data_IF_368881319305
#
_entry.id   IF_368881319305
#
_cell.length_a   1.000
_cell.length_b   1.000
_cell.length_c   1.000
_cell.angle_alpha   90.00
_cell.angle_beta   90.00
_cell.angle_gamma   90.00
#
_symmetry.space_group_name_H-M   'P 1'
#
loop_
_entity.id
_entity.type
_entity.pdbx_description
1 polymer ?
#
# COMPACT_ATOMS: atom_id res chain seq x y z
N UNK A 1 -33.93 -28.53 -5.49
CA UNK A 1 -33.32 -28.95 -4.19
C UNK A 1 -32.99 -27.18 -4.05
N UNK A 2 -34.12 -26.56 -3.42
CA UNK A 2 -33.57 -25.35 -2.68
C UNK A 2 -33.68 -24.75 -1.48
N UNK A 3 -32.81 -24.21 -0.98
CA UNK A 3 -32.72 -23.45 0.08
C UNK A 3 -33.04 -23.96 1.38
N UNK A 4 -32.04 -23.77 2.16
CA UNK A 4 -31.85 -23.28 3.92
C UNK A 4 -30.89 -23.24 4.11
N UNK A 5 -30.10 -22.32 4.77
CA UNK A 5 -28.87 -22.14 5.39
C UNK A 5 -29.00 -20.76 6.01
N UNK A 6 -30.27 -20.37 6.31
CA UNK A 6 -30.38 -18.94 6.82
C UNK A 6 -31.01 -18.84 7.99
N UNK A 7 -31.13 -20.13 8.63
CA UNK A 7 -31.68 -20.22 10.03
C UNK A 7 -31.21 -20.49 11.47
N UNK A 8 -30.18 -20.65 11.15
CA UNK A 8 -29.23 -20.81 12.86
C UNK A 8 -28.90 -19.78 13.31
N UNK A 9 -29.35 -19.79 14.97
CA UNK A 9 -29.51 -18.95 16.23
C UNK A 9 -27.97 -18.47 16.25
N UNK A 10 -27.10 -19.04 15.56
CA UNK A 10 -25.40 -18.51 15.53
C UNK A 10 -24.57 -17.69 15.48
N UNK A 11 -25.45 -17.05 14.08
CA UNK A 11 -25.04 -15.46 13.27
C UNK A 11 -25.43 -14.77 13.84
N UNK A 12 -26.45 -14.42 14.57
CA UNK A 12 -26.69 -13.24 15.20
C UNK A 12 -25.72 -12.62 16.49
N UNK A 13 -25.21 -13.68 17.06
CA UNK A 13 -24.28 -13.35 18.17
C UNK A 13 -22.99 -12.87 17.54
N UNK A 14 -22.34 -13.25 16.25
CA UNK A 14 -21.13 -12.46 16.27
C UNK A 14 -21.72 -10.90 15.32
N UNK A 15 -22.63 -10.77 14.71
CA UNK A 15 -22.45 -9.30 14.30
C UNK A 15 -22.99 -8.32 15.66
N UNK A 16 -23.55 -8.92 16.74
CA UNK A 16 -23.15 -7.98 17.80
C UNK A 16 -21.94 -7.89 18.78
N UNK A 17 -21.24 -9.16 18.37
CA UNK A 17 -19.69 -9.32 19.32
C UNK A 17 -18.56 -7.91 18.62
N UNK A 18 -18.95 -8.10 16.75
CA UNK A 18 -18.01 -6.71 16.57
C UNK A 18 -18.74 -4.98 16.78
N UNK A 19 -19.69 -5.03 16.90
CA UNK A 19 -20.32 -3.49 17.29
C UNK A 19 -19.68 -3.49 18.79
N UNK A 20 -19.28 -4.14 19.58
CA UNK A 20 -18.86 -3.46 21.43
C UNK A 20 -17.51 -3.64 21.06
N UNK A 21 -16.69 -3.73 20.55
CA UNK A 21 -15.05 -3.96 19.98
C UNK A 21 -15.03 -2.65 19.21
N UNK A 22 -15.84 -2.25 18.69
CA UNK A 22 -15.54 -1.18 17.34
C UNK A 22 -16.46 0.25 18.49
N UNK A 23 -17.18 0.32 19.25
CA UNK A 23 -17.55 0.70 20.69
C UNK A 23 -16.31 1.04 21.65
N UNK A 24 -15.65 0.47 21.80
CA UNK A 24 -15.63 0.46 23.01
C UNK A 24 -13.89 1.43 22.88
N UNK A 25 -12.95 1.08 21.60
CA UNK A 25 -11.96 2.03 21.34
C UNK A 25 -11.80 3.18 21.02
N UNK A 26 -13.53 3.86 20.81
CA UNK A 26 -13.68 5.03 20.89
C UNK A 26 -13.86 5.57 22.66
N UNK A 27 -13.76 4.71 23.05
CA UNK A 27 -14.75 5.88 24.77
C UNK A 27 -12.89 5.97 25.74
N UNK A 28 -11.61 5.23 24.68
CA UNK A 28 -10.45 5.11 26.14
C UNK A 28 -9.67 6.10 26.09
N UNK A 29 -9.68 7.04 24.71
CA UNK A 29 -8.84 8.19 25.21
C UNK A 29 -9.53 9.97 25.63
N UNK A 30 -9.34 10.38 27.02
CA UNK A 30 -9.43 11.16 27.78
C UNK A 30 -9.72 12.43 26.33
N UNK A 31 -10.58 13.40 26.00
CA UNK A 31 -10.41 14.20 25.30
C UNK A 31 -10.17 15.32 26.05
N UNK A 32 -8.47 15.98 26.41
CA UNK A 32 -8.10 17.31 26.09
C UNK A 32 -8.41 17.61 24.68
N UNK A 33 -9.24 18.84 25.13
CA UNK A 33 -9.34 19.95 23.70
C UNK A 33 -10.68 19.41 22.69
N UNK A 34 -11.41 20.18 22.19
CA UNK A 34 -12.49 19.92 21.14
C UNK A 34 -11.31 20.71 19.55
N UNK A 35 -10.73 19.67 19.68
CA UNK A 35 -10.74 19.13 17.89
C UNK A 35 -10.85 18.01 17.43
N UNK A 36 -11.98 18.13 16.61
CA UNK A 36 -12.35 17.24 16.03
C UNK A 36 -11.13 16.05 15.19
N UNK A 37 -11.24 14.66 16.05
CA UNK A 37 -10.41 13.98 15.78
C UNK A 37 -9.87 13.56 13.67
N UNK A 38 -9.34 14.53 13.14
CA UNK A 38 -9.13 14.46 11.59
C UNK A 38 -8.21 13.67 11.42
N UNK A 39 -8.27 12.92 10.61
CA UNK A 39 -7.33 12.03 10.29
C UNK A 39 -5.55 12.75 9.98
N UNK A 40 -4.64 12.59 10.27
CA UNK A 40 -3.48 12.85 9.89
C UNK A 40 -2.55 11.97 8.79
N UNK A 41 -2.04 12.95 7.98
CA UNK A 41 -0.97 11.90 7.25
C UNK A 41 0.09 11.81 7.71
N UNK A 42 0.69 10.77 7.98
CA UNK A 42 1.83 10.90 9.03
C UNK A 42 2.92 10.03 7.37
N UNK A 43 4.04 10.81 7.13
CA UNK A 43 5.03 10.86 5.76
C UNK A 43 5.93 10.98 6.32
N UNK A 44 7.37 10.49 5.53
CA UNK A 44 8.94 11.28 5.65
C UNK A 44 8.97 12.40 5.97
N UNK A 45 8.21 13.21 5.26
CA UNK A 45 8.62 14.87 5.04
C UNK A 45 9.61 15.03 3.43
N UNK A 46 9.88 13.92 2.93
CA UNK A 46 10.98 14.23 1.84
C UNK A 46 10.11 14.02 0.06
N UNK A 47 9.65 14.69 -0.10
CA UNK A 47 9.09 14.40 -1.89
C UNK A 47 10.13 13.48 -2.53
N UNK A 48 10.24 12.51 -2.99
CA UNK A 48 11.00 11.77 -3.95
C UNK A 48 10.07 11.23 -5.01
N UNK A 49 10.41 11.54 -6.17
CA UNK A 49 9.44 10.72 -7.72
C UNK A 49 9.38 9.24 -7.35
N UNK A 50 8.63 8.48 -7.71
CA UNK A 50 8.56 7.73 -7.38
C UNK A 50 9.44 6.47 -8.15
N UNK A 51 9.77 6.93 -9.28
CA UNK A 51 11.13 5.68 -10.39
C UNK A 51 12.52 6.68 -9.83
N UNK A 52 12.26 7.41 -8.64
CA UNK A 52 13.59 7.99 -8.21
C UNK A 52 13.72 7.20 -6.97
N UNK A 53 13.13 6.96 -6.18
CA UNK A 53 12.77 5.96 -5.45
C UNK A 53 13.42 4.53 -5.71
N UNK A 54 12.41 4.20 -6.57
CA UNK A 54 12.94 2.61 -6.93
C UNK A 54 14.41 2.70 -8.05
N UNK A 55 15.28 3.31 -8.57
CA UNK A 55 15.85 3.36 -9.03
C UNK A 55 17.35 3.91 -7.59
N UNK A 56 16.96 4.38 -6.16
CA UNK A 56 17.95 4.34 -5.70
C UNK A 56 17.95 2.74 -4.72
N UNK A 57 16.87 2.15 -4.95
CA UNK A 57 16.82 0.78 -3.74
C UNK A 57 17.54 -0.36 -4.86
N UNK A 58 17.02 -0.36 -6.07
CA UNK A 58 17.39 -0.69 -7.19
C UNK A 58 19.41 -0.80 -7.46
N UNK A 59 19.51 0.13 -7.41
CA UNK A 59 21.21 0.21 -7.15
C UNK A 59 22.14 -0.42 -6.14
N UNK A 60 21.19 -0.22 -4.55
CA UNK A 60 21.70 -0.49 -3.83
C UNK A 60 21.08 -1.85 -3.31
N UNK A 61 20.90 -2.86 -4.49
CA UNK A 61 20.94 -4.07 -4.42
C UNK A 61 21.70 -4.74 -5.53
N UNK A 62 22.08 -3.58 -6.33
CA UNK A 62 23.31 -4.45 -7.30
C UNK A 62 22.33 -4.46 -8.71
N UNK A 63 21.40 -3.88 -9.16
CA UNK A 63 20.83 -3.99 -10.08
C UNK A 63 20.59 -2.65 -10.81
N UNK A 64 20.53 -2.64 -12.31
CA UNK A 64 20.34 -1.60 -13.08
C UNK A 64 19.16 -0.90 -12.84
N UNK A 65 19.33 0.79 -13.11
CA UNK A 65 17.97 1.26 -13.05
C UNK A 65 17.25 1.02 -14.00
N UNK A 66 16.24 1.41 -13.74
CA UNK A 66 15.21 1.37 -15.59
C UNK A 66 15.34 2.52 -16.12
N UNK A 67 15.76 2.14 -17.62
CA UNK A 67 15.88 2.50 -18.37
C UNK A 67 14.92 3.09 -19.32
N UNK A 68 14.38 2.49 -19.52
CA UNK A 68 12.79 2.36 -20.28
C UNK A 68 11.80 3.19 -19.83
N UNK A 69 11.11 4.12 -20.60
CA UNK A 69 9.84 4.52 -20.18
C UNK A 69 8.89 4.15 -21.12
N UNK A 70 7.64 4.19 -20.79
CA UNK A 70 6.71 3.24 -20.87
C UNK A 70 5.52 4.80 -21.13
N UNK A 71 4.71 5.27 -21.90
CA UNK A 71 3.67 6.12 -21.74
C UNK A 71 2.91 5.19 -20.83
N UNK A 72 2.11 6.08 -19.75
CA UNK A 72 0.91 5.42 -19.25
C UNK A 72 -0.31 4.73 -19.67
N UNK A 73 -1.22 5.31 -20.75
CA UNK A 73 -1.76 4.65 -21.36
C UNK A 73 -1.79 3.46 -22.08
N UNK A 74 -0.83 2.99 -22.87
CA UNK A 74 -0.31 1.59 -23.37
C UNK A 74 0.23 0.74 -22.31
N UNK A 75 0.62 1.08 -21.22
CA UNK A 75 0.76 0.29 -19.97
C UNK A 75 -0.64 -0.23 -19.54
N UNK A 76 -1.58 0.87 -19.21
CA UNK A 76 -2.27 0.60 -19.04
C UNK A 76 -3.46 -0.52 -19.49
N UNK A 77 -3.50 0.05 -20.54
CA UNK A 77 -4.23 -0.92 -22.02
C UNK A 77 -4.04 -2.27 -21.75
N UNK A 78 -2.32 -2.25 -21.53
CA UNK A 78 -1.56 -4.06 -21.64
C UNK A 78 -2.27 -4.45 -20.64
N UNK A 79 -2.11 -3.90 -19.43
CA UNK A 79 -2.35 -4.58 -17.80
C UNK A 79 -4.20 -4.92 -17.95
N UNK A 80 -5.12 -3.85 -18.70
CA UNK A 80 -6.23 -4.04 -19.04
C UNK A 80 -6.59 -5.36 -19.84
N UNK A 81 -5.96 -5.61 -20.97
CA UNK A 81 -5.86 -6.55 -21.79
C UNK A 81 -5.56 -7.81 -21.36
N UNK A 82 -4.24 -7.94 -20.42
CA UNK A 82 -3.44 -9.00 -19.73
C UNK A 82 -4.68 -9.67 -18.73
N UNK A 83 -5.48 -8.59 -17.75
CA UNK A 83 -6.45 -9.07 -16.78
C UNK A 83 -7.78 -9.58 -17.39
N UNK A 84 -8.24 -9.13 -18.89
CA UNK A 84 -9.32 -9.51 -19.52
C UNK A 84 -8.80 -11.00 -19.56
N UNK A 85 -8.04 -11.07 -20.29
CA UNK A 85 -7.73 -12.62 -20.87
C UNK A 85 -7.64 -13.69 -20.07
N UNK A 86 -6.56 -13.22 -18.91
CA UNK A 86 -6.33 -14.12 -16.94
C UNK A 86 -7.83 -14.14 -16.98
N UNK A 87 -8.62 -13.64 -16.81
CA UNK A 87 -10.10 -13.62 -16.57
C UNK A 87 -11.08 -14.60 -16.92
N UNK A 88 -11.08 -14.48 -18.85
CA UNK A 88 -11.71 -15.32 -19.53
C UNK A 88 -10.97 -16.99 -19.24
N UNK A 89 -9.64 -16.96 -18.89
CA UNK A 89 -8.70 -18.43 -18.69
C UNK A 89 -9.08 -18.66 -17.27
N UNK A 90 -9.48 -18.12 -16.51
CA UNK A 90 -9.42 -18.38 -15.33
C UNK A 90 -10.22 -19.90 -14.68
N UNK A 91 -11.10 -20.65 -15.38
CA UNK A 91 -11.59 -21.86 -15.10
C UNK A 91 -10.61 -22.52 -15.92
N UNK A 92 -9.74 -22.06 -16.58
CA UNK A 92 -8.80 -23.18 -16.92
C UNK A 92 -7.20 -23.14 -16.03
N UNK A 93 -6.58 -21.71 -16.09
CA UNK A 93 -5.90 -21.62 -15.25
C UNK A 93 -5.65 -21.13 -14.39
N UNK A 94 -5.15 -20.86 -13.08
CA UNK A 94 -4.84 -19.87 -11.96
C UNK A 94 -3.53 -19.07 -12.21
N UNK A 95 -3.55 -18.35 -12.73
CA UNK A 95 -2.09 -17.69 -12.81
C UNK A 95 -2.30 -16.30 -11.67
N UNK A 96 -1.22 -16.00 -10.86
CA UNK A 96 -1.23 -14.59 -10.47
C UNK A 96 -0.46 -13.59 -10.89
N UNK A 97 -1.36 -13.07 -11.77
CA UNK A 97 -0.84 -11.75 -12.28
C UNK A 97 -0.26 -10.38 -11.28
N UNK A 98 1.05 -10.41 -11.65
CA UNK A 98 1.61 -9.40 -11.20
C UNK A 98 2.21 -8.20 -11.67
N UNK A 99 1.17 -8.16 -13.22
CA UNK A 99 0.90 -7.09 -13.89
C UNK A 99 -0.53 -6.87 -14.13
N UNK A 100 -1.07 -6.02 -13.32
CA UNK A 100 -2.55 -5.40 -12.90
C UNK A 100 -2.90 -3.74 -13.50
N UNK A 101 -4.01 -3.83 -14.06
CA UNK A 101 -4.35 -2.22 -13.70
C UNK A 101 -4.14 -1.34 -12.50
N UNK A 102 -4.37 -1.80 -11.60
CA UNK A 102 -4.74 -1.65 -10.61
C UNK A 102 -2.91 -1.10 -9.72
N UNK A 103 -1.87 -2.22 -10.18
CA UNK A 103 -0.53 -1.57 -9.93
C UNK A 103 0.64 -0.99 -10.99
N UNK A 104 -0.36 -0.90 -12.33
CA UNK A 104 -0.16 -0.09 -13.24
C UNK A 104 -0.31 1.60 -12.66
N UNK A 105 -1.68 1.97 -12.24
CA UNK A 105 -2.32 2.85 -11.95
C UNK A 105 -1.29 3.15 -10.39
N UNK A 106 -1.00 2.38 -9.57
CA UNK A 106 -0.08 2.69 -8.39
C UNK A 106 1.14 3.34 -8.52
N UNK A 107 1.64 2.62 -9.44
CA UNK A 107 2.91 3.46 -10.58
C UNK A 107 2.76 4.23 -11.23
N UNK A 108 2.04 4.49 -11.88
CA UNK A 108 1.66 5.90 -12.88
C UNK A 108 1.58 6.96 -11.72
N UNK A 109 0.99 6.86 -10.89
CA UNK A 109 0.25 8.34 -10.22
C UNK A 109 1.18 8.76 -9.04
N UNK A 110 1.81 9.82 -8.92
CA UNK A 110 2.33 10.61 -7.78
C UNK A 110 1.44 10.60 -6.26
N UNK A 111 2.33 9.80 -5.28
CA UNK A 111 1.57 9.53 -3.77
C UNK A 111 2.29 10.37 -3.31
N UNK A 112 2.09 11.49 -3.32
CA UNK A 112 2.90 12.56 -1.98
C UNK A 112 1.71 13.30 -0.67
N UNK A 113 1.47 12.93 0.20
CA UNK A 113 0.93 13.24 1.07
C UNK A 113 1.54 14.42 2.12
N UNK A 114 0.64 15.68 2.50
CA UNK A 114 1.24 16.71 2.86
C UNK A 114 1.49 16.50 4.22
N UNK A 115 2.02 16.10 5.49
CA UNK A 115 2.29 16.19 6.54
C UNK A 115 2.11 17.43 7.68
N UNK A 116 1.93 18.13 7.35
CA UNK A 116 2.59 19.58 7.43
C UNK A 116 1.28 19.79 8.78
N UNK A 117 0.11 19.36 8.74
CA UNK A 117 -1.08 18.78 10.16
C UNK A 117 -0.45 18.31 11.18
N UNK A 118 0.25 17.26 10.67
CA UNK A 118 0.82 16.70 12.09
C UNK A 118 1.85 17.11 12.52
N UNK A 119 2.44 17.87 11.70
CA UNK A 119 3.32 18.93 12.22
C UNK A 119 3.19 19.69 13.71
N UNK A 120 2.47 20.85 12.79
CA UNK A 120 1.62 21.68 13.62
C UNK A 120 1.22 21.35 14.77
N UNK A 121 -0.12 20.64 14.85
CA UNK A 121 -0.96 19.74 16.12
C UNK A 121 -0.09 18.95 16.79
N UNK A 122 0.55 17.95 16.68
CA UNK A 122 1.53 17.06 17.19
C UNK A 122 2.67 17.48 17.66
N UNK A 123 3.77 18.38 16.80
CA UNK A 123 4.94 18.58 16.86
C UNK A 123 5.63 17.10 16.01
N UNK A 124 4.88 16.36 14.99
CA UNK A 124 5.31 15.68 14.26
C UNK A 124 6.85 15.75 13.13
N UNK A 125 7.72 14.62 13.68
CA UNK A 125 9.08 14.76 12.86
C UNK A 125 9.29 13.56 12.52
N UNK A 126 9.82 13.31 11.33
CA UNK A 126 10.33 12.44 10.99
C UNK A 126 11.93 11.88 11.88
N UNK A 127 11.28 10.34 12.23
CA UNK A 127 12.75 10.00 12.99
C UNK A 127 13.86 9.52 12.34
N UNK A 128 14.04 9.10 11.35
CA UNK A 128 14.55 8.27 10.36
C UNK A 128 14.53 9.28 8.96
N UNK A 129 15.84 9.83 8.38
CA UNK A 129 15.89 10.55 6.87
C UNK A 129 15.34 9.37 5.94
N UNK A 130 14.85 9.32 4.82
CA UNK A 130 14.77 8.80 3.84
C UNK A 130 15.65 7.23 3.23
N UNK A 131 16.85 8.67 3.02
CA UNK A 131 18.08 7.61 2.76
C UNK A 131 18.49 6.75 3.83
N UNK A 132 18.33 6.72 5.13
CA UNK A 132 19.19 5.86 6.03
C UNK A 132 17.85 5.24 6.20
N UNK A 133 16.68 5.32 5.88
CA UNK A 133 15.60 4.29 5.99
C UNK A 133 15.70 3.44 4.67
N UNK A 134 15.80 3.66 3.09
CA UNK A 134 16.27 3.07 2.29
C UNK A 134 17.47 2.05 3.14
N UNK A 135 18.74 2.29 3.54
CA UNK A 135 19.95 1.61 4.13
C UNK A 135 19.63 0.26 4.76
N UNK A 136 18.69 0.80 5.83
CA UNK A 136 18.16 -0.27 6.99
C UNK A 136 17.87 -1.30 6.07
N UNK A 137 16.79 -1.13 5.44
CA UNK A 137 15.81 -1.81 4.45
C UNK A 137 17.35 -2.67 3.59
N UNK A 138 18.04 -1.87 3.01
CA UNK A 138 18.79 -2.76 1.78
C UNK A 138 19.80 -3.90 2.83
N UNK A 139 19.84 -3.65 4.14
CA UNK A 139 20.97 -4.34 5.29
C UNK A 139 19.52 -5.68 5.58
N UNK A 140 18.28 -5.21 5.53
CA UNK A 140 17.39 -6.01 6.12
C UNK A 140 17.21 -6.97 5.10
N UNK A 141 17.30 -7.45 3.81
CA UNK A 141 17.40 -7.83 2.77
C UNK A 141 18.35 -8.23 1.77
N UNK A 142 19.27 -9.02 1.96
CA UNK A 142 20.98 -9.76 2.10
C UNK A 142 20.37 -10.08 0.61
N UNK A 143 19.32 -11.07 0.76
CA UNK A 143 18.82 -12.47 0.06
C UNK A 143 18.86 -11.83 -1.44
N UNK A 144 18.21 -10.69 -1.51
CA UNK A 144 17.99 -9.85 -2.78
C UNK A 144 18.71 -9.31 -3.47
N UNK A 145 20.05 -9.38 -3.00
CA UNK A 145 20.90 -8.63 -3.27
C UNK A 145 21.58 -9.60 -4.46
N UNK A 146 21.88 -8.92 -5.96
CA UNK A 146 23.03 -9.74 -7.52
C UNK A 146 24.45 -9.93 -6.69
N UNK A 147 24.43 -11.10 -6.76
CA UNK A 147 26.00 -10.98 -6.60
C UNK A 147 26.31 -9.92 -7.84
N UNK A 148 27.72 -9.68 -7.40
CA UNK A 148 28.72 -8.82 -8.15
C UNK A 148 29.34 -10.03 -8.89
N UNK A 149 29.19 -9.66 -9.99
CA UNK A 149 30.01 -10.55 -11.16
C UNK A 149 31.27 -10.21 -11.46
#
# INVERSE_FOLDING_TARGET
MERTWWTSPTWKTWCTATSWLQNSFRRALPCVGSQARDAFHITNDEPIPFWAFMSRILTGLNYDPPKYHIPYWLAYYLALFLSLLLWLLSPLVTVKPTFTPMRVALAGTFHYYSCERAKRDMGYKPVVSLDEAIARTLQSYPHLRRAKA
#
